data_IF_601956397841
#
_entry.id   IF_601956397841
#
_cell.length_a   1.000
_cell.length_b   1.000
_cell.length_c   1.000
_cell.angle_alpha   90.00
_cell.angle_beta   90.00
_cell.angle_gamma   90.00
#
_symmetry.space_group_name_H-M   'P 1'
#
loop_
_entity.id
_entity.type
_entity.pdbx_description
1 polymer ?
#
# COMPACT_ATOMS: atom_id res chain seq x y z
N UNK A 1 20.48 -4.98 44.44
CA UNK A 1 19.55 -4.40 43.90
C UNK A 1 19.25 -3.51 43.03
N UNK A 2 19.93 -2.30 42.85
CA UNK A 2 20.26 -1.49 41.64
C UNK A 2 20.21 -1.75 40.46
N UNK A 3 21.18 -3.16 40.02
CA UNK A 3 21.17 -3.58 38.70
C UNK A 3 19.88 -5.06 38.54
N UNK A 4 19.77 -5.47 39.35
CA UNK A 4 18.34 -6.03 39.06
C UNK A 4 17.17 -5.47 38.98
N UNK A 5 17.00 -4.12 39.41
CA UNK A 5 15.89 -2.81 38.99
C UNK A 5 15.83 -2.45 37.85
N UNK A 6 17.17 -2.03 37.27
CA UNK A 6 17.61 -1.60 35.78
C UNK A 6 17.45 -2.68 34.92
N UNK A 7 17.40 -4.51 35.50
CA UNK A 7 17.19 -5.42 34.03
C UNK A 7 16.28 -5.48 34.13
N UNK A 8 15.32 -5.48 35.20
CA UNK A 8 13.68 -5.56 35.07
C UNK A 8 13.31 -4.35 34.32
N UNK A 9 13.78 -3.33 34.36
CA UNK A 9 13.42 -2.13 33.99
C UNK A 9 13.48 -2.03 32.23
N UNK A 10 14.72 -2.62 31.79
CA UNK A 10 14.93 -3.14 30.76
C UNK A 10 14.04 -4.45 29.86
N UNK A 11 13.56 -5.12 30.39
CA UNK A 11 12.68 -6.04 30.11
C UNK A 11 11.42 -5.63 30.34
N UNK A 12 11.05 -4.83 30.40
CA UNK A 12 9.32 -3.96 31.08
C UNK A 12 9.81 -3.23 29.76
N UNK A 13 10.56 -2.67 29.08
CA UNK A 13 10.11 -2.07 27.48
C UNK A 13 10.40 -3.25 27.08
N UNK A 14 9.33 -3.86 26.47
CA UNK A 14 8.63 -4.75 25.13
C UNK A 14 9.75 -4.62 24.21
N UNK A 15 10.16 -5.31 23.29
CA UNK A 15 11.45 -5.44 22.00
C UNK A 15 10.42 -4.33 21.22
N UNK A 16 10.38 -3.19 21.01
CA UNK A 16 9.85 -2.69 19.80
C UNK A 16 10.17 -3.52 18.54
N UNK A 17 9.36 -4.17 17.88
CA UNK A 17 9.12 -4.67 16.54
C UNK A 17 8.60 -3.91 15.68
N UNK A 18 8.64 -3.68 14.55
CA UNK A 18 8.13 -2.99 13.39
C UNK A 18 8.68 -3.83 12.09
N UNK A 19 7.69 -3.90 11.39
CA UNK A 19 7.65 -4.33 9.70
C UNK A 19 7.74 -2.80 9.28
N UNK A 20 9.00 -2.42 8.66
CA UNK A 20 9.38 -0.96 7.90
C UNK A 20 9.00 -1.36 6.35
N UNK A 21 7.99 -0.96 5.19
CA UNK A 21 8.65 -1.38 3.96
C UNK A 21 8.41 0.47 2.87
N UNK A 22 9.40 0.62 2.37
CA UNK A 22 9.22 0.93 1.15
C UNK A 22 8.43 1.02 -0.38
N UNK A 23 7.45 1.68 -0.48
CA UNK A 23 6.46 0.92 -1.23
C UNK A 23 7.12 1.83 -3.23
N UNK A 24 7.54 1.16 -3.29
CA UNK A 24 8.57 1.71 -4.98
C UNK A 24 7.81 0.78 -5.70
N UNK A 25 7.61 1.57 -7.58
CA UNK A 25 6.73 1.36 -8.27
C UNK A 25 7.73 -0.49 -8.57
N UNK A 26 9.11 -0.27 -8.83
CA UNK A 26 9.54 -1.49 -9.23
C UNK A 26 9.51 -2.91 -8.09
N UNK A 27 9.85 -1.93 -7.06
CA UNK A 27 10.45 -2.86 -5.77
C UNK A 27 9.58 -2.74 -4.71
N UNK A 28 9.75 -3.38 -3.84
CA UNK A 28 9.26 -3.05 -2.56
C UNK A 28 10.56 -3.31 -1.78
N UNK A 29 11.24 -2.16 -0.21
CA UNK A 29 12.34 -2.13 0.28
C UNK A 29 11.23 -2.67 1.90
N UNK A 30 11.63 -3.56 2.54
CA UNK A 30 11.14 -4.51 3.31
C UNK A 30 12.38 -4.21 4.48
N UNK A 31 11.87 -3.70 5.58
CA UNK A 31 13.34 -3.80 7.07
C UNK A 31 11.91 -4.55 7.93
N UNK A 32 12.51 -5.33 8.45
CA UNK A 32 12.11 -6.18 10.09
C UNK A 32 13.23 -5.48 11.20
N UNK A 33 12.48 -4.45 11.45
CA UNK A 33 13.23 -4.05 13.17
C UNK A 33 13.01 -4.97 14.05
N UNK A 34 14.11 -4.48 14.98
CA UNK A 34 13.77 -5.30 16.16
C UNK A 34 14.67 -4.21 17.36
N UNK A 35 14.04 -3.55 18.25
CA UNK A 35 15.05 -2.58 18.90
C UNK A 35 15.96 -3.28 19.99
N UNK A 36 15.91 -4.56 20.49
CA UNK A 36 16.14 -5.74 21.19
C UNK A 36 17.73 -5.93 20.22
N UNK A 37 18.03 -5.71 18.66
CA UNK A 37 19.13 -6.19 18.05
C UNK A 37 19.56 -5.32 17.49
N UNK A 38 21.25 -5.16 17.24
CA UNK A 38 21.40 -3.83 15.75
C UNK A 38 21.29 -4.14 14.88
N UNK A 39 21.25 -2.70 14.27
CA UNK A 39 20.23 -2.44 12.75
C UNK A 39 20.92 -4.06 11.77
N UNK A 40 22.74 -3.82 12.18
CA UNK A 40 22.73 -4.84 11.28
C UNK A 40 22.29 -6.18 10.98
N UNK A 41 21.35 -7.05 12.15
CA UNK A 41 20.91 -7.68 12.14
C UNK A 41 19.24 -8.18 11.93
N UNK A 42 19.18 -7.47 11.30
CA UNK A 42 17.99 -6.47 11.01
C UNK A 42 17.06 -7.48 9.95
N UNK A 43 16.23 -8.15 8.87
CA UNK A 43 15.81 -9.10 7.98
C UNK A 43 16.00 -7.97 7.49
N UNK A 44 16.12 -8.26 6.21
CA UNK A 44 15.98 -7.23 5.14
C UNK A 44 15.57 -7.85 4.23
N UNK A 45 14.71 -7.40 3.24
CA UNK A 45 14.30 -8.21 1.74
C UNK A 45 13.95 -6.67 0.71
N UNK A 46 14.55 -7.20 0.02
CA UNK A 46 13.65 -6.60 -1.58
C UNK A 46 12.94 -7.56 -2.57
N UNK A 47 12.28 -7.30 -2.64
CA UNK A 47 10.83 -7.76 -3.37
C UNK A 47 10.42 -7.17 -4.95
N UNK A 48 9.61 -7.52 -5.27
CA UNK A 48 8.73 -7.23 -6.47
C UNK A 48 7.74 -6.19 -6.07
N UNK A 49 7.42 -4.96 -6.29
CA UNK A 49 6.12 -4.02 -5.86
C UNK A 49 4.74 -5.08 -6.07
N UNK A 50 3.89 -4.36 -5.54
CA UNK A 50 2.62 -4.89 -5.59
C UNK A 50 1.97 -4.62 -6.90
N UNK A 51 2.53 -3.63 -7.08
CA UNK A 51 1.79 -2.92 -8.79
C UNK A 51 2.36 -3.87 -9.81
N UNK A 52 3.67 -4.35 -9.60
CA UNK A 52 4.27 -5.57 -10.48
C UNK A 52 3.39 -6.46 -10.65
N UNK A 53 3.22 -7.14 -9.25
CA UNK A 53 2.92 -8.46 -8.93
C UNK A 53 1.14 -8.47 -9.73
N UNK A 54 0.60 -7.30 -9.26
CA UNK A 54 -0.96 -7.41 -10.19
C UNK A 54 -0.86 -7.53 -11.40
N UNK A 55 0.11 -6.24 -11.99
CA UNK A 55 0.64 -6.32 -13.73
C UNK A 55 0.28 -8.07 -14.14
N UNK A 56 1.35 -8.23 -13.52
CA UNK A 56 1.59 -10.39 -14.15
C UNK A 56 0.33 -10.46 -13.66
N UNK A 57 -0.08 -10.42 -12.68
CA UNK A 57 -1.86 -10.91 -12.87
C UNK A 57 -2.93 -10.79 -13.57
N UNK A 58 -3.01 -9.48 -14.06
CA UNK A 58 -3.35 -9.15 -15.57
C UNK A 58 -3.14 -9.20 -16.50
N UNK A 59 -2.15 -9.31 -16.75
CA UNK A 59 -1.35 -10.16 -18.18
C UNK A 59 -1.72 -11.08 -18.25
N UNK A 60 -1.47 -12.34 -17.32
CA UNK A 60 -1.77 -13.48 -17.47
C UNK A 60 -3.42 -14.05 -17.96
N UNK A 61 -4.18 -12.79 -16.95
CA UNK A 61 -5.94 -12.93 -17.25
C UNK A 61 -6.25 -12.68 -18.80
N UNK A 62 -5.25 -12.05 -19.31
CA UNK A 62 -5.19 -11.06 -20.73
C UNK A 62 -4.60 -12.49 -21.75
N UNK A 63 -3.54 -13.16 -21.47
CA UNK A 63 -3.19 -14.23 -21.94
C UNK A 63 -4.28 -15.19 -22.45
N UNK A 64 -5.04 -15.69 -21.35
CA UNK A 64 -5.74 -16.57 -21.06
C UNK A 64 -7.34 -16.34 -21.63
N UNK A 65 -7.51 -14.84 -22.14
CA UNK A 65 -8.75 -14.63 -22.49
C UNK A 65 -9.87 -14.34 -21.68
N UNK A 66 -9.47 -14.33 -20.39
CA UNK A 66 -10.29 -13.82 -19.08
C UNK A 66 -10.83 -12.57 -18.83
N UNK A 67 -11.97 -12.00 -18.86
CA UNK A 67 -12.06 -11.01 -17.90
C UNK A 67 -11.46 -10.56 -16.57
N UNK A 68 -11.50 -9.49 -15.88
CA UNK A 68 -11.06 -9.59 -15.12
C UNK A 68 -11.80 -8.26 -13.62
N UNK A 69 -12.12 -8.62 -12.43
CA UNK A 69 -12.63 -7.55 -11.65
C UNK A 69 -11.48 -7.13 -10.67
N UNK A 70 -11.45 -5.79 -10.89
CA UNK A 70 -10.90 -5.12 -9.65
C UNK A 70 -11.08 -4.83 -8.20
N UNK A 71 -10.63 -5.52 -7.05
CA UNK A 71 -11.11 -5.37 -5.70
C UNK A 71 -10.24 -5.02 -5.06
N UNK A 72 -10.68 -4.78 -3.70
CA UNK A 72 -9.58 -4.23 -2.85
C UNK A 72 -9.37 -2.68 -2.61
N UNK A 73 -8.16 -2.28 -2.69
CA UNK A 73 -8.31 -0.72 -1.95
C UNK A 73 -7.44 0.49 -3.09
N UNK A 74 -7.54 2.01 -2.86
CA UNK A 74 -6.70 2.71 -3.73
C UNK A 74 -4.96 2.61 -3.92
N UNK A 75 -4.42 1.50 -4.80
CA UNK A 75 -2.89 1.37 -4.49
C UNK A 75 -1.74 2.60 -5.91
N UNK A 76 -0.90 2.21 -5.77
CA UNK A 76 0.72 2.66 -6.65
C UNK A 76 -0.39 2.21 -8.04
N UNK A 77 -0.99 2.92 -9.35
CA UNK A 77 -1.33 2.85 -10.24
C UNK A 77 -0.20 2.45 -11.59
N UNK A 78 0.93 2.99 -11.52
CA UNK A 78 1.81 2.56 -12.38
C UNK A 78 2.10 1.38 -13.52
N UNK A 79 2.69 0.43 -13.15
CA UNK A 79 2.38 -1.09 -14.06
C UNK A 79 1.46 -1.41 -14.02
N UNK A 80 0.54 -1.77 -13.57
CA UNK A 80 -0.61 -2.56 -12.81
C UNK A 80 -1.99 -1.40 -13.90
N UNK A 81 -1.84 -0.33 -13.89
CA UNK A 81 -2.71 1.00 -14.40
C UNK A 81 -2.30 0.42 -15.89
N UNK A 82 -0.89 0.63 -16.56
CA UNK A 82 -0.41 -0.08 -17.40
C UNK A 82 -1.18 -1.30 -18.22
N UNK A 83 -1.22 -2.21 -17.24
CA UNK A 83 -1.62 -3.56 -17.28
C UNK A 83 -3.38 -4.05 -18.04
N UNK A 84 -3.60 -2.69 -17.55
CA UNK A 84 -5.21 -2.71 -17.19
C UNK A 84 -5.46 -1.95 -19.05
N UNK A 85 -5.24 -1.44 -19.13
CA UNK A 85 -5.54 -0.29 -20.56
C UNK A 85 -5.01 -1.19 -21.89
N UNK A 86 -3.77 -1.87 -21.55
CA UNK A 86 -3.39 -3.43 -22.32
C UNK A 86 -4.26 -4.59 -22.62
N UNK A 87 -5.25 -4.79 -21.57
CA UNK A 87 -6.30 -5.64 -21.18
C UNK A 87 -7.38 -5.01 -21.76
N UNK A 88 -7.87 -3.87 -21.97
CA UNK A 88 -9.21 -3.58 -22.61
C UNK A 88 -8.86 -3.92 -23.82
N UNK A 89 -7.56 -2.55 -24.06
CA UNK A 89 -7.20 -2.82 -25.66
C UNK A 89 -6.92 -4.30 -26.63
N UNK A 90 -7.09 -5.56 -25.90
CA UNK A 90 -7.30 -6.85 -26.02
C UNK A 90 -8.82 -7.32 -26.36
N UNK A 91 -9.54 -6.41 -26.16
CA UNK A 91 -10.94 -6.49 -26.60
C UNK A 91 -11.50 -7.48 -24.56
N UNK A 92 -11.20 -7.35 -23.59
CA UNK A 92 -11.16 -8.30 -22.74
C UNK A 92 -12.44 -6.90 -21.95
N UNK A 93 -12.85 -7.41 -20.81
CA UNK A 93 -13.84 -6.73 -19.92
C UNK A 93 -12.92 -6.39 -18.64
N UNK A 94 -12.75 -5.16 -18.39
CA UNK A 94 -12.26 -5.43 -16.84
C UNK A 94 -13.35 -4.28 -15.88
N UNK A 95 -13.46 -4.89 -15.01
CA UNK A 95 -14.80 -4.46 -13.75
C UNK A 95 -13.96 -4.18 -12.49
N UNK A 96 -14.57 -3.11 -11.73
CA UNK A 96 -13.80 -2.52 -10.80
C UNK A 96 -14.75 -1.92 -9.35
N UNK A 97 -14.38 -2.64 -8.07
CA UNK A 97 -15.08 -1.30 -7.28
C UNK A 97 -14.45 -0.43 -7.06
N UNK A 98 -15.46 0.76 -6.70
CA UNK A 98 -14.94 2.39 -6.41
C UNK A 98 -13.71 2.55 -6.02
N UNK A 99 -13.19 1.40 -4.82
CA UNK A 99 -11.72 1.72 -4.23
C UNK A 99 -11.00 1.49 -5.09
N UNK A 100 -11.13 0.36 -5.34
CA UNK A 100 -9.75 -0.04 -6.68
C UNK A 100 -10.01 0.54 -8.18
N UNK A 101 -11.15 1.15 -8.55
CA UNK A 101 -11.07 2.07 -9.64
C UNK A 101 -10.35 3.55 -9.70
N UNK A 102 -9.99 4.06 -8.72
CA UNK A 102 -9.74 5.17 -8.01
C UNK A 102 -7.83 5.06 -8.32
N UNK A 103 -7.35 3.83 -8.24
CA UNK A 103 -5.91 3.50 -8.23
C UNK A 103 -5.70 3.80 -10.19
N UNK A 104 -6.56 3.99 -10.84
CA UNK A 104 -6.57 3.80 -12.11
C UNK A 104 -6.76 5.35 -12.76
N UNK A 105 -7.31 6.22 -11.80
CA UNK A 105 -7.93 7.57 -11.60
C UNK A 105 -8.94 8.42 -10.94
N UNK A 106 -8.44 9.12 -9.70
CA UNK A 106 -9.66 9.92 -8.77
C UNK A 106 -10.65 10.51 -9.40
N UNK A 107 -10.75 10.52 -10.83
CA UNK A 107 -12.01 11.09 -11.29
C UNK A 107 -12.66 9.64 -12.19
N UNK A 108 -13.73 8.89 -11.24
CA UNK A 108 -14.86 7.60 -11.95
C UNK A 108 -15.27 7.89 -12.94
N UNK A 109 -15.45 9.28 -13.58
CA UNK A 109 -16.13 9.24 -14.94
C UNK A 109 -15.18 8.60 -16.17
N UNK A 110 -13.79 9.27 -15.65
CA UNK A 110 -12.67 9.14 -16.37
C UNK A 110 -12.24 7.42 -16.39
N UNK A 111 -12.24 7.24 -15.37
CA UNK A 111 -12.26 5.35 -15.51
C UNK A 111 -13.22 5.12 -16.34
N UNK A 112 -14.70 5.42 -16.18
CA UNK A 112 -15.47 4.76 -17.07
C UNK A 112 -15.31 4.91 -18.40
N UNK A 113 -14.66 6.23 -18.94
CA UNK A 113 -14.11 6.56 -20.09
C UNK A 113 -12.98 5.55 -20.98
N UNK A 114 -12.73 5.06 -19.97
CA UNK A 114 -11.04 4.21 -20.25
C UNK A 114 -11.68 2.65 -20.24
N UNK A 115 -13.06 2.49 -20.93
CA UNK A 115 -13.70 1.13 -20.58
C UNK A 115 -13.44 0.42 -19.44
N UNK A 116 -13.37 0.69 -18.33
CA UNK A 116 -13.39 0.19 -16.55
C UNK A 116 -15.29 0.03 -16.28
N UNK A 117 -15.54 -0.67 -16.01
CA UNK A 117 -17.02 -0.80 -15.74
C UNK A 117 -17.05 -1.05 -13.93
N UNK A 118 -17.67 0.35 -13.43
CA UNK A 118 -17.83 0.61 -11.77
C UNK A 118 -18.87 -0.76 -11.42
N UNK A 119 -18.45 -1.60 -10.38
CA UNK A 119 -19.46 -2.28 -9.68
C UNK A 119 -19.70 -2.16 -7.87
N UNK A 120 -20.62 -2.65 -7.76
CA UNK A 120 -20.74 -3.12 -6.37
C UNK A 120 -20.07 -3.81 -6.18
N UNK A 121 -19.60 -4.38 -4.54
CA UNK A 121 -19.09 -5.52 -4.10
C UNK A 121 -19.74 -6.57 -3.93
N UNK A 122 -20.79 -6.69 -3.90
CA UNK A 122 -21.77 -7.70 -4.12
C UNK A 122 -22.37 -8.56 -5.35
N UNK A 123 -21.80 -7.55 -6.42
CA UNK A 123 -21.73 -8.26 -7.96
C UNK A 123 -20.58 -9.23 -8.36
N UNK A 124 -19.66 -9.16 -7.31
CA UNK A 124 -18.02 -9.44 -7.96
C UNK A 124 -18.56 -11.11 -8.02
N UNK A 125 -19.49 -11.84 -7.38
CA UNK A 125 -19.32 -13.28 -7.41
C UNK A 125 -20.01 -13.69 -8.35
N UNK A 126 -21.10 -12.95 -8.94
CA UNK A 126 -21.96 -12.81 -10.06
C UNK A 126 -21.17 -13.07 -11.39
N UNK A 127 -19.82 -12.27 -11.66
CA UNK A 127 -18.90 -11.90 -12.87
C UNK A 127 -17.67 -13.57 -13.00
N UNK A 128 -18.45 -13.34 -14.47
CA UNK A 128 -17.15 -14.59 -15.13
C UNK A 128 -16.07 -13.60 -15.67
N UNK A 129 -15.12 -13.76 -14.34
CA UNK A 129 -14.31 -12.55 -14.75
C UNK A 129 -13.44 -13.30 -13.31
N UNK A 130 -11.80 -13.06 -13.72
CA UNK A 130 -10.71 -13.10 -12.32
C UNK A 130 -10.45 -11.91 -11.37
N UNK A 131 -11.21 -12.50 -10.26
CA UNK A 131 -10.45 -11.46 -9.15
C UNK A 131 -8.71 -10.98 -8.92
N UNK A 132 -8.86 -9.78 -8.65
CA UNK A 132 -7.28 -8.89 -8.36
C UNK A 132 -7.67 -8.02 -7.54
N UNK A 133 -7.32 -8.31 -6.44
CA UNK A 133 -7.01 -7.87 -5.24
C UNK A 133 -6.11 -6.58 -5.29
N UNK A 134 -6.51 -5.42 -5.00
CA UNK A 134 -5.72 -4.11 -5.23
C UNK A 134 -5.12 -3.80 -3.97
N UNK A 135 -3.81 -3.80 -3.66
CA UNK A 135 -3.29 -3.17 -2.17
C UNK A 135 -1.94 -2.85 -2.21
N UNK A 136 -1.34 -1.91 -1.67
CA UNK A 136 0.07 -1.77 -1.77
C UNK A 136 0.74 -2.94 -0.75
N UNK A 137 0.18 -3.15 -0.17
CA UNK A 137 0.77 -3.92 1.31
C UNK A 137 -0.10 -5.39 0.90
N UNK A 138 0.96 -6.49 0.68
CA UNK A 138 0.16 -7.97 0.93
C UNK A 138 0.57 -8.70 2.19
N UNK A 139 -0.25 -8.46 3.61
CA UNK A 139 0.35 -8.68 4.33
C UNK A 139 0.54 -10.51 4.80
N UNK A 140 -0.36 -10.99 4.25
CA UNK A 140 -0.85 -12.74 3.77
C UNK A 140 0.77 -13.40 2.81
N UNK A 141 1.31 -12.51 2.06
CA UNK A 141 2.09 -12.68 1.45
C UNK A 141 3.83 -12.55 2.73
N UNK A 142 3.31 -11.10 2.85
CA UNK A 142 4.71 -11.06 3.56
C UNK A 142 5.08 -11.92 5.21
N UNK A 143 3.91 -12.16 5.27
CA UNK A 143 3.98 -13.23 6.72
C UNK A 143 4.01 -14.82 6.26
N UNK A 144 3.77 -14.98 4.98
CA UNK A 144 3.98 -16.37 4.97
C UNK A 144 5.88 -16.49 4.85
N UNK A 145 6.56 -15.45 3.80
CA UNK A 145 7.52 -15.05 3.65
C UNK A 145 8.46 -15.06 4.82
N UNK A 146 8.14 -14.38 5.83
CA UNK A 146 8.87 -14.64 7.02
C UNK A 146 8.56 -15.64 7.36
N UNK A 147 7.39 -16.29 7.75
CA UNK A 147 6.91 -17.45 8.52
C UNK A 147 8.04 -18.86 8.01
N UNK A 148 8.25 -18.88 6.56
CA UNK A 148 8.98 -19.61 5.66
C UNK A 148 11.02 -19.81 7.01
N UNK A 149 10.93 -18.50 7.38
CA UNK A 149 12.40 -18.35 8.25
C UNK A 149 11.96 -18.63 9.81
N UNK A 150 10.98 -18.88 10.05
CA UNK A 150 10.67 -19.10 11.50
C UNK A 150 10.56 -17.56 12.01
N UNK A 151 9.70 -16.46 11.60
CA UNK A 151 10.30 -15.20 11.86
C UNK A 151 8.64 -14.68 12.17
N UNK A 152 8.00 -14.23 13.33
CA UNK A 152 6.61 -14.03 13.38
C UNK A 152 6.74 -12.50 12.41
N UNK A 153 6.21 -11.89 11.65
CA UNK A 153 5.38 -10.76 11.37
C UNK A 153 5.14 -9.48 12.88
N UNK A 154 5.70 -8.55 12.78
CA UNK A 154 4.94 -7.91 13.81
C UNK A 154 3.79 -7.40 13.67
N UNK A 155 3.10 -6.75 14.58
CA UNK A 155 1.89 -6.18 14.62
C UNK A 155 2.12 -4.34 13.82
N UNK A 156 2.69 -3.64 14.69
CA UNK A 156 3.31 -2.32 13.98
C UNK A 156 3.77 -2.31 12.48
N UNK A 157 3.56 -1.37 11.83
CA UNK A 157 3.86 -1.01 10.71
C UNK A 157 4.68 0.16 10.49
N UNK A 158 5.81 0.66 9.50
CA UNK A 158 6.00 1.45 9.18
C UNK A 158 6.36 1.78 7.96
N UNK A 159 5.32 1.95 6.56
CA UNK A 159 4.92 1.90 5.26
C UNK A 159 5.58 3.76 4.96
N UNK A 160 6.13 3.66 3.64
CA UNK A 160 6.66 4.83 2.96
C UNK A 160 5.91 4.52 1.32
N UNK A 161 5.39 5.24 1.09
CA UNK A 161 4.63 5.96 -0.16
C UNK A 161 4.09 6.65 -0.65
N UNK A 162 4.52 7.22 -1.81
CA UNK A 162 4.09 8.02 -2.91
C UNK A 162 2.97 8.25 -3.06
N UNK A 163 2.11 9.09 -2.21
CA UNK A 163 1.14 9.86 -2.48
C UNK A 163 0.91 11.40 -3.71
N UNK A 164 -0.06 11.02 -4.62
CA UNK A 164 -0.65 12.03 -5.10
C UNK A 164 -1.81 13.39 -4.62
N UNK A 165 -2.53 12.64 -3.52
CA UNK A 165 -3.43 13.35 -2.91
C UNK A 165 -4.28 12.78 -3.94
N UNK A 166 -5.37 13.85 -3.11
CA UNK A 166 -6.92 13.35 -4.27
C UNK A 166 -7.43 15.41 -4.18
N UNK A 167 -7.48 15.88 -5.07
CA UNK A 167 -7.89 17.50 -5.74
C UNK A 167 -8.37 17.08 -6.67
N UNK A 168 -10.20 17.08 -6.91
CA UNK A 168 -10.81 17.09 -8.06
C UNK A 168 -10.46 18.61 -9.16
N UNK A 169 -10.17 19.35 -8.31
CA UNK A 169 -10.36 20.68 -9.35
C UNK A 169 -8.76 21.16 -9.58
N UNK A 170 -7.92 19.99 -9.36
CA UNK A 170 -6.41 20.35 -9.98
C UNK A 170 -5.84 19.13 -10.30
N UNK A 171 -4.67 19.54 -11.23
CA UNK A 171 -3.32 18.08 -10.99
C UNK A 171 -2.79 17.88 -9.98
N UNK A 172 -2.82 16.66 -9.44
CA UNK A 172 -2.65 15.76 -8.51
C UNK A 172 -0.90 16.10 -8.56
N UNK A 173 -0.04 16.28 -9.49
CA UNK A 173 1.07 16.90 -9.21
C UNK A 173 1.25 18.32 -8.39
N UNK A 174 0.47 19.15 -8.93
CA UNK A 174 0.13 20.67 -8.54
C UNK A 174 0.00 20.23 -7.05
N UNK A 175 -1.04 19.86 -6.72
CA UNK A 175 -1.80 19.65 -4.89
C UNK A 175 -0.59 19.13 -4.47
N UNK A 176 0.32 17.74 -4.78
CA UNK A 176 1.20 17.20 -3.93
C UNK A 176 2.32 18.21 -3.75
N UNK A 177 2.83 19.03 -4.75
CA UNK A 177 3.83 20.29 -4.74
C UNK A 177 3.40 21.34 -3.50
N UNK A 178 1.78 21.98 -3.56
CA UNK A 178 1.51 22.75 -3.20
C UNK A 178 1.26 21.90 -1.37
N UNK A 179 1.30 20.70 -1.00
CA UNK A 179 1.15 20.41 0.30
C UNK A 179 2.29 20.30 0.99
N UNK A 180 3.86 19.81 0.21
CA UNK A 180 4.93 19.41 0.03
C UNK A 180 5.15 20.90 0.78
N UNK A 181 4.81 22.08 -0.06
CA UNK A 181 5.85 23.41 0.18
C UNK A 181 4.92 23.95 1.51
N UNK A 182 3.83 23.81 1.86
CA UNK A 182 3.24 24.13 3.20
C UNK A 182 3.41 23.48 4.56
N UNK A 183 4.43 22.04 4.24
CA UNK A 183 5.38 21.46 5.18
C UNK A 183 5.99 22.18 5.47
N UNK A 184 7.05 22.41 4.78
CA UNK A 184 8.51 22.84 4.34
C UNK A 184 8.41 24.30 5.08
N UNK A 185 7.25 25.37 4.75
CA UNK A 185 7.05 26.19 5.40
C UNK A 185 6.91 26.27 7.04
N UNK A 186 6.07 25.10 7.35
CA UNK A 186 5.87 25.35 9.01
C UNK A 186 7.29 24.04 9.32
N UNK A 187 8.48 24.32 8.76
CA UNK A 187 10.08 23.50 9.51
C UNK A 187 10.94 22.41 8.71
N UNK A 188 9.59 21.53 7.83
CA UNK A 188 10.28 20.74 6.80
C UNK A 188 10.55 19.80 7.60
N UNK A 189 10.38 19.63 8.94
CA UNK A 189 11.30 18.38 9.57
C UNK A 189 10.40 16.86 9.10
N UNK A 190 11.24 15.77 9.04
CA UNK A 190 10.60 14.50 8.61
C UNK A 190 9.22 14.10 9.04
N UNK A 191 9.53 14.34 10.48
CA UNK A 191 7.83 13.95 11.16
C UNK A 191 6.55 14.34 10.49
N UNK A 192 7.14 15.66 9.72
CA UNK A 192 6.08 16.34 9.57
C UNK A 192 5.21 15.37 8.04
N UNK A 193 6.11 14.71 7.32
CA UNK A 193 5.72 13.72 6.15
C UNK A 193 4.92 12.49 6.66
N UNK A 194 5.25 12.27 7.90
CA UNK A 194 4.77 10.82 8.86
C UNK A 194 3.84 10.94 9.52
N UNK A 195 2.76 9.92 9.22
CA UNK A 195 1.21 10.09 10.32
C UNK A 195 0.91 8.58 11.12
N UNK A 196 1.42 8.82 12.27
CA UNK A 196 1.03 7.63 13.09
C UNK A 196 -0.17 7.66 13.47
N UNK A 197 -1.32 6.20 13.08
CA UNK A 197 -2.84 5.74 12.81
C UNK A 197 -3.90 6.75 12.22
N UNK A 198 -3.44 8.03 11.96
CA UNK A 198 -4.56 8.95 11.24
C UNK A 198 -3.89 9.65 10.18
N UNK A 199 -4.28 9.69 8.95
CA UNK A 199 -4.02 10.22 8.12
C UNK A 199 -5.16 11.01 6.94
N UNK A 200 -4.54 12.26 7.03
CA UNK A 200 -5.48 13.12 6.51
C UNK A 200 -6.15 12.74 5.05
N UNK A 201 -7.48 12.96 4.93
CA UNK A 201 -8.46 12.62 4.05
C UNK A 201 -8.10 13.09 2.86
N UNK A 202 -7.47 14.17 2.25
CA UNK A 202 -6.89 13.84 1.00
C UNK A 202 -5.62 13.28 0.40
N UNK A 203 -5.43 12.71 1.05
CA UNK A 203 -3.78 11.84 0.99
C UNK A 203 -4.42 10.46 1.35
N UNK A 204 -4.92 10.00 -0.33
CA UNK A 204 -6.15 8.75 -0.09
C UNK A 204 -5.41 7.56 -0.35
N UNK A 205 -4.34 7.36 -0.85
CA UNK A 205 -3.26 6.05 -0.91
C UNK A 205 -2.70 5.55 0.00
N UNK A 206 -2.35 6.76 1.06
CA UNK A 206 -1.61 6.50 2.81
C UNK A 206 -2.72 6.20 3.29
N UNK A 207 -4.16 6.93 3.59
CA UNK A 207 -5.15 6.33 4.16
C UNK A 207 -5.51 5.17 3.92
N UNK A 208 -5.19 4.77 2.16
CA UNK A 208 -5.64 3.10 1.95
C UNK A 208 -4.44 2.19 2.56
N UNK A 209 -3.29 2.33 2.36
CA UNK A 209 -2.43 1.66 3.30
C UNK A 209 -2.88 1.58 4.95
N UNK A 210 -3.07 2.68 5.54
CA UNK A 210 -3.58 3.02 6.82
C UNK A 210 -4.66 1.72 7.09
N UNK A 211 -5.57 1.81 6.32
CA UNK A 211 -7.05 1.04 6.44
C UNK A 211 -6.86 -0.59 6.17
N UNK A 212 -5.61 -0.88 5.18
CA UNK A 212 -5.27 -2.39 5.08
C UNK A 212 -4.79 -2.41 6.34
N UNK A 213 -3.62 -1.90 7.29
CA UNK A 213 -2.99 -2.40 7.69
C UNK A 213 -3.10 -2.16 9.81
N UNK A 214 -4.40 -1.45 9.99
CA UNK A 214 -4.46 -0.82 11.17
C UNK A 214 -5.37 -1.92 11.65
N UNK A 215 -5.18 -2.02 12.88
CA UNK A 215 -6.35 -3.21 14.06
C UNK A 215 -6.30 -2.28 15.45
N UNK A 216 -7.03 -2.38 16.28
CA UNK A 216 -7.11 -2.05 17.37
C UNK A 216 -5.90 -2.19 18.63
N UNK A 217 -5.10 -2.99 18.01
CA UNK A 217 -4.09 -3.45 18.90
C UNK A 217 -2.78 -3.28 18.45
N UNK A 218 -2.87 -2.17 17.26
CA UNK A 218 -1.17 -2.05 16.34
C UNK A 218 -0.85 -0.62 16.23
N UNK A 219 0.38 -0.20 16.04
CA UNK A 219 0.66 0.74 15.72
C UNK A 219 0.38 0.73 13.72
N UNK A 220 0.38 1.73 13.37
CA UNK A 220 0.75 2.15 11.83
C UNK A 220 1.28 3.46 11.26
N UNK A 221 2.60 4.06 11.42
CA UNK A 221 3.25 4.89 10.67
C UNK A 221 2.91 4.76 9.09
N UNK A 222 2.76 5.74 8.19
CA UNK A 222 2.51 6.77 7.19
C UNK A 222 3.44 7.40 6.77
N UNK A 223 4.20 7.61 5.77
CA UNK A 223 4.93 8.62 5.55
C UNK A 223 4.74 8.51 3.64
N UNK A 224 4.89 9.88 3.57
CA UNK A 224 5.21 10.12 1.78
C UNK A 224 6.25 10.34 1.82
N UNK A 225 6.61 9.54 0.10
CA UNK A 225 8.28 9.66 -0.09
C UNK A 225 8.49 10.64 -1.25
#
# INVERSE_FOLDING_TARGET
MEKIIKQQIIEIFDSMKVLAVDVGMGTQDILLFDSSQSMENSIKMVLPSQTQIIAGRIKKATTSRRNIVLTGTTMGGGPSGSAVRKHIQAGLKVFATRKAALTLHDNLEKVTQMGVEIIDEEKIDFLDAVPIIMSDIDTDALGGALGLFETQMPGDFAVAVQDHGEAPDMSNRIFRFRYFIRLLEKGGELERFAYLNKVPDSLTRMRSVLETLKTDHNNVLVMDT
#
